data_IF_571729926486
#
_entry.id   IF_571729926486
#
_cell.length_a   1.000
_cell.length_b   1.000
_cell.length_c   1.000
_cell.angle_alpha   90.00
_cell.angle_beta   90.00
_cell.angle_gamma   90.00
#
_symmetry.space_group_name_H-M   'P 1'
#
loop_
_entity.id
_entity.type
_entity.pdbx_description
1 polymer ?
#
# COMPACT_ATOMS: atom_id res chain seq x y z
N UNK A 1 14.38 -16.48 -14.19
CA UNK A 1 13.24 -15.80 -14.92
C UNK A 1 13.29 -14.41 -14.94
N UNK A 2 13.17 -13.85 -16.21
CA UNK A 2 13.18 -12.00 -16.58
C UNK A 2 12.06 -11.35 -16.53
N UNK A 3 11.58 -11.43 -15.51
CA UNK A 3 9.78 -10.61 -15.32
C UNK A 3 10.25 -9.42 -15.87
N UNK A 4 11.08 -8.64 -16.22
CA UNK A 4 10.74 -7.12 -17.17
C UNK A 4 10.36 -7.75 -18.36
N UNK A 5 10.66 -8.99 -18.98
CA UNK A 5 10.12 -9.16 -20.21
C UNK A 5 8.88 -9.77 -20.03
N UNK A 6 8.76 -10.61 -19.12
CA UNK A 6 7.15 -11.35 -18.85
C UNK A 6 6.11 -10.29 -18.80
N UNK A 7 6.44 -9.32 -17.75
CA UNK A 7 5.45 -7.93 -17.66
C UNK A 7 5.42 -6.88 -18.26
N UNK A 8 6.40 -7.04 -19.60
CA UNK A 8 6.47 -5.88 -20.13
C UNK A 8 6.79 -4.28 -19.04
N UNK A 9 7.70 -4.83 -18.08
CA UNK A 9 8.27 -3.27 -17.28
C UNK A 9 9.03 -3.29 -17.25
N UNK A 10 9.64 -2.08 -17.52
CA UNK A 10 11.28 -1.80 -17.75
C UNK A 10 11.82 -1.80 -16.51
N UNK A 11 13.02 -2.57 -16.06
CA UNK A 11 14.14 -2.25 -14.74
C UNK A 11 13.99 -0.59 -14.29
N UNK A 12 13.75 -0.51 -12.87
CA UNK A 12 13.97 0.85 -12.44
C UNK A 12 14.63 0.76 -10.75
N UNK A 13 14.73 1.68 -10.24
CA UNK A 13 14.68 2.09 -9.11
C UNK A 13 13.05 1.74 -7.90
N UNK A 14 13.07 1.44 -6.85
CA UNK A 14 11.60 1.04 -6.69
C UNK A 14 12.03 1.20 -5.28
N UNK A 15 10.81 1.96 -4.35
CA UNK A 15 10.79 1.58 -2.65
C UNK A 15 9.44 1.42 -2.33
N UNK A 16 9.26 1.04 -1.23
CA UNK A 16 7.95 0.77 -0.05
C UNK A 16 7.76 1.92 0.12
N UNK A 17 6.20 2.53 -0.29
CA UNK A 17 6.35 3.62 0.23
C UNK A 17 4.79 3.65 1.35
N UNK A 18 4.75 4.82 2.31
CA UNK A 18 4.21 4.94 3.37
C UNK A 18 3.86 6.29 3.58
N UNK A 19 3.14 7.22 3.58
CA UNK A 19 2.58 8.63 3.62
C UNK A 19 2.33 8.70 5.38
N UNK A 20 1.78 8.20 5.91
CA UNK A 20 1.28 8.01 7.64
C UNK A 20 2.57 9.03 8.18
N UNK A 21 2.27 9.73 8.86
CA UNK A 21 2.85 10.83 9.82
C UNK A 21 2.07 10.85 10.91
N UNK A 22 2.95 11.75 12.24
CA UNK A 22 2.09 10.93 13.52
C UNK A 22 0.76 11.44 13.63
N UNK A 23 -0.14 10.02 14.85
CA UNK A 23 -1.52 10.45 14.92
C UNK A 23 -1.92 9.61 13.38
N UNK A 24 -1.52 9.10 12.37
CA UNK A 24 -1.82 8.52 11.38
C UNK A 24 -1.53 7.25 11.26
N UNK A 25 -2.77 6.52 11.11
CA UNK A 25 -2.91 4.76 10.79
C UNK A 25 -3.85 4.74 9.59
N UNK A 26 -3.59 3.36 9.17
CA UNK A 26 -4.34 2.61 8.61
C UNK A 26 -5.65 2.04 9.18
N UNK A 27 -7.14 2.43 8.35
CA UNK A 27 -8.00 2.60 9.15
C UNK A 27 -8.67 3.64 10.26
N UNK A 28 -7.68 4.49 10.10
CA UNK A 28 -8.46 5.44 11.52
C UNK A 28 -8.29 7.08 10.46
N UNK A 29 -6.96 7.77 10.81
CA UNK A 29 -6.60 9.15 10.03
C UNK A 29 -5.61 8.55 9.22
N UNK A 30 -6.16 9.01 7.61
CA UNK A 30 -5.53 8.82 6.89
C UNK A 30 -4.43 10.19 6.04
N UNK A 31 -3.47 9.92 5.99
CA UNK A 31 -3.03 11.34 5.41
C UNK A 31 -3.68 11.88 3.59
N UNK A 32 -3.47 12.99 4.17
CA UNK A 32 -4.33 14.48 3.29
C UNK A 32 -3.67 14.14 2.16
N UNK A 33 -4.52 14.94 0.81
CA UNK A 33 -3.97 14.89 -0.93
C UNK A 33 -2.71 15.83 -0.45
N UNK A 34 -2.59 16.59 0.20
CA UNK A 34 -1.58 17.96 -0.05
C UNK A 34 -0.12 17.02 0.65
N UNK A 35 -0.42 16.38 1.76
CA UNK A 35 0.95 15.46 2.28
C UNK A 35 1.31 14.30 1.58
N UNK A 36 0.46 13.82 0.62
CA UNK A 36 1.01 12.48 -0.16
C UNK A 36 1.37 13.37 -1.31
N UNK A 37 1.31 14.23 -1.96
CA UNK A 37 1.18 15.22 -3.12
C UNK A 37 2.74 15.71 -2.28
N UNK A 38 3.51 16.18 -1.35
CA UNK A 38 4.80 16.98 -0.89
C UNK A 38 5.44 15.22 -1.28
N UNK A 39 5.40 14.32 -0.21
CA UNK A 39 5.87 13.39 -0.59
C UNK A 39 5.90 12.47 -2.13
N UNK A 40 5.42 12.49 -2.43
CA UNK A 40 5.50 12.03 -3.99
C UNK A 40 6.47 12.89 -5.15
N UNK A 41 6.41 14.19 -4.74
CA UNK A 41 7.13 15.07 -5.26
C UNK A 41 8.71 14.81 -4.96
N UNK A 42 8.84 14.34 -3.64
CA UNK A 42 10.45 14.14 -3.05
C UNK A 42 10.87 12.79 -4.00
N UNK A 43 9.64 11.75 -4.11
CA UNK A 43 9.97 10.12 -4.13
C UNK A 43 10.63 10.35 -5.85
N UNK A 44 9.50 10.84 -6.87
CA UNK A 44 9.77 11.35 -8.30
C UNK A 44 11.28 11.11 -8.35
N UNK A 45 12.03 11.96 -7.78
CA UNK A 45 13.53 12.29 -8.25
C UNK A 45 13.95 11.09 -7.97
N UNK A 46 13.68 10.33 -7.50
CA UNK A 46 15.37 9.11 -7.37
C UNK A 46 13.63 7.20 -8.08
N UNK A 47 12.56 7.62 -7.76
CA UNK A 47 12.17 5.90 -7.77
C UNK A 47 11.12 6.66 -8.87
N UNK A 48 11.13 5.17 -9.70
CA UNK A 48 9.70 5.25 -10.67
C UNK A 48 8.89 4.37 -10.27
N UNK A 49 9.44 3.32 -8.92
CA UNK A 49 8.49 2.50 -8.67
C UNK A 49 8.06 2.69 -7.85
N UNK A 50 6.75 2.86 -7.08
CA UNK A 50 6.18 2.74 -5.48
C UNK A 50 5.55 1.43 -4.81
N UNK A 51 5.94 0.75 -4.13
CA UNK A 51 4.87 -0.32 -3.33
C UNK A 51 4.06 0.05 -2.02
N UNK A 52 2.93 -0.32 -2.36
CA UNK A 52 1.99 0.15 -1.61
C UNK A 52 1.32 -1.51 -1.01
N UNK A 53 0.58 -1.30 0.84
CA UNK A 53 0.54 -2.61 1.59
C UNK A 53 -1.02 -2.95 1.08
N UNK A 54 -1.70 -1.94 0.93
CA UNK A 54 -3.02 -2.06 1.10
C UNK A 54 -3.81 -1.21 -0.13
N UNK A 55 -5.15 -1.52 -0.20
CA UNK A 55 -6.02 -1.05 -1.60
C UNK A 55 -7.29 -0.30 -0.39
N UNK A 56 -6.54 0.39 0.50
CA UNK A 56 -7.90 1.64 1.27
C UNK A 56 -7.39 3.28 0.85
N UNK A 57 -7.97 3.58 1.82
CA UNK A 57 -8.30 5.47 1.55
C UNK A 57 -6.35 5.88 0.83
N UNK A 58 -5.30 5.23 1.51
CA UNK A 58 -4.39 5.66 1.14
C UNK A 58 -3.98 5.53 0.09
N UNK A 59 -4.26 3.89 -0.53
CA UNK A 59 -3.88 4.05 -1.79
C UNK A 59 -4.49 4.60 -2.73
N UNK A 60 -5.84 5.10 -2.42
CA UNK A 60 -6.61 5.98 -3.55
C UNK A 60 -6.14 7.23 -3.71
N UNK A 61 -5.65 7.70 -2.36
CA UNK A 61 -5.38 9.58 -2.59
C UNK A 61 -3.97 9.21 -3.41
N UNK A 62 -3.23 8.04 -2.86
CA UNK A 62 -1.96 7.64 -4.16
C UNK A 62 -1.70 7.99 -5.11
N UNK A 63 -3.28 7.35 -5.49
CA UNK A 63 -3.34 6.73 -7.05
C UNK A 63 -3.87 8.34 -7.79
N UNK A 64 -4.86 8.67 -6.48
CA UNK A 64 -5.10 10.52 -7.34
C UNK A 64 -4.26 11.51 -7.76
N UNK A 65 -3.50 11.21 -6.23
CA UNK A 65 -2.44 12.32 -6.58
C UNK A 65 -1.56 12.35 -7.88
N UNK A 66 -0.98 11.05 -7.98
CA UNK A 66 -0.29 10.43 -9.09
C UNK A 66 -0.99 10.71 -10.48
N UNK A 67 -2.28 10.70 -10.70
CA UNK A 67 -2.96 10.86 -12.19
C UNK A 67 -3.18 12.43 -12.27
N UNK A 68 -3.67 13.04 -10.85
CA UNK A 68 -3.65 14.85 -10.95
C UNK A 68 -2.80 15.32 -11.44
N UNK A 69 -1.47 15.39 -10.44
CA UNK A 69 -0.56 15.35 -10.83
C UNK A 69 0.43 14.65 -11.76
N UNK A 70 -0.07 14.08 -12.58
CA UNK A 70 1.04 13.92 -13.55
C UNK A 70 2.09 13.29 -13.35
N UNK A 71 2.71 12.75 -11.88
CA UNK A 71 3.61 12.31 -11.80
C UNK A 71 4.28 10.49 -12.62
N UNK A 72 5.54 10.88 -13.01
CA UNK A 72 5.96 9.92 -13.84
C UNK A 72 5.89 8.51 -12.62
N UNK A 73 4.93 8.00 -12.11
CA UNK A 73 5.54 7.20 -10.62
C UNK A 73 4.78 5.93 -10.93
N UNK A 74 5.06 4.96 -11.17
CA UNK A 74 4.04 3.16 -11.21
C UNK A 74 3.76 2.87 -9.78
N UNK A 75 3.22 2.24 -9.89
CA UNK A 75 2.24 1.68 -8.66
C UNK A 75 2.48 0.02 -8.48
N UNK A 76 3.47 -0.40 -7.31
CA UNK A 76 2.61 -1.79 -7.17
C UNK A 76 1.49 -1.97 -6.55
N UNK A 77 0.19 -2.26 -6.18
CA UNK A 77 -0.10 -2.15 -5.52
C UNK A 77 -0.74 -3.51 -4.69
N UNK A 78 -0.74 -3.70 -3.44
CA UNK A 78 -1.00 -4.85 -2.33
C UNK A 78 -1.99 -4.68 -1.89
N UNK A 79 -2.57 -5.76 -1.87
CA UNK A 79 -4.20 -6.01 -1.27
C UNK A 79 -3.77 -6.90 0.10
N UNK A 80 -4.26 -6.14 1.45
CA UNK A 80 -3.81 -6.90 2.85
C UNK A 80 -5.19 -7.65 2.57
N UNK A 81 -4.78 -8.43 2.90
CA UNK A 81 -6.14 -9.60 3.51
C UNK A 81 -5.94 -10.15 4.84
N UNK A 82 -7.41 -10.25 5.56
CA UNK A 82 -7.60 -10.27 6.50
C UNK A 82 -7.68 -11.89 6.73
N UNK A 83 -7.10 -12.54 7.96
CA UNK A 83 -6.83 -14.14 7.99
C UNK A 83 -8.32 -14.84 7.68
N UNK A 84 -8.55 -16.05 7.55
CA UNK A 84 -9.91 -17.08 6.83
C UNK A 84 -9.70 -17.95 8.40
N UNK A 85 -8.77 -18.01 9.03
CA UNK A 85 -8.55 -19.11 10.00
C UNK A 85 -7.61 -18.55 10.78
N UNK A 86 -8.08 -18.96 12.76
CA UNK A 86 -7.28 -18.90 13.73
C UNK A 86 -6.38 -19.53 13.65
N UNK A 87 -5.14 -18.88 13.84
CA UNK A 87 -4.14 -20.06 13.98
C UNK A 87 -3.15 -19.85 15.38
N UNK A 88 -3.63 -20.45 16.63
CA UNK A 88 -2.86 -20.20 17.80
C UNK A 88 -1.34 -20.84 18.31
N UNK A 89 -0.85 -21.04 17.44
CA UNK A 89 0.64 -21.53 17.10
C UNK A 89 1.30 -20.18 16.78
N UNK A 90 0.65 -19.27 16.17
CA UNK A 90 1.38 -17.73 15.49
C UNK A 90 2.17 -17.51 16.95
N UNK A 91 3.33 -16.86 17.23
CA UNK A 91 4.30 -16.46 18.61
C UNK A 91 3.80 -15.31 18.51
N UNK A 92 3.29 -14.61 17.48
CA UNK A 92 3.10 -13.18 17.70
C UNK A 92 1.23 -12.67 17.75
N UNK A 93 0.89 -13.50 18.01
CA UNK A 93 -1.20 -13.57 18.19
C UNK A 93 -1.33 -13.99 16.70
N UNK A 94 -2.75 -14.22 17.08
CA UNK A 94 -3.28 -15.54 15.54
C UNK A 94 -4.31 -15.87 16.54
N UNK A 95 -5.01 -16.11 17.29
CA UNK A 95 -6.01 -16.35 18.17
C UNK A 95 -7.43 -15.36 18.22
N UNK A 96 -8.30 -15.88 17.39
CA UNK A 96 -9.63 -15.19 16.58
C UNK A 96 -10.88 -15.94 16.92
N UNK A 97 -11.89 -15.48 17.20
CA UNK A 97 -12.89 -16.15 17.46
C UNK A 97 -14.02 -16.30 16.34
N UNK A 98 -14.46 -17.34 16.51
CA UNK A 98 -15.26 -17.77 14.86
C UNK A 98 -16.28 -16.24 14.28
N UNK A 99 -16.61 -15.75 15.31
CA UNK A 99 -17.23 -14.50 15.09
C UNK A 99 -16.35 -13.59 14.41
N UNK A 100 -15.24 -12.85 15.20
CA UNK A 100 -14.23 -11.80 14.47
C UNK A 100 -13.98 -12.66 12.63
N UNK A 101 -13.77 -13.65 12.55
CA UNK A 101 -13.17 -14.88 11.25
C UNK A 101 -14.19 -14.45 10.67
N UNK A 102 -15.75 -14.36 10.77
CA UNK A 102 -16.50 -14.37 9.84
C UNK A 102 -16.64 -13.14 9.53
N UNK A 103 -16.56 -12.29 10.61
CA UNK A 103 -16.45 -10.69 10.01
C UNK A 103 -15.63 -10.18 8.93
N UNK A 104 -14.44 -10.97 8.97
CA UNK A 104 -13.29 -10.95 7.74
C UNK A 104 -14.13 -10.94 6.53
N UNK A 105 -14.92 -11.69 6.56
CA UNK A 105 -15.70 -11.97 4.80
C UNK A 105 -16.77 -11.44 4.47
N UNK A 106 -15.62 -9.99 3.31
CA UNK A 106 -16.34 -8.67 2.75
C UNK A 106 -16.90 -9.38 1.46
#
# INVERSE_FOLDING_TARGET
>A
MDYSRLLSIPKGTAVCYSGFREGQRPGDVYPSYEQVKEDLTIVQNHWRYIRLYSCDQHAHTVLEVIRNERLPIQVMLGAYLYGEVSNPHCPWGGEYSDAEIDSHKK
#
